data_IF_814630436794
#
_entry.id   IF_814630436794
#
_cell.length_a   1.000
_cell.length_b   1.000
_cell.length_c   1.000
_cell.angle_alpha   90.00
_cell.angle_beta   90.00
_cell.angle_gamma   90.00
#
_symmetry.space_group_name_H-M   'P 1'
#
loop_
_entity.id
_entity.type
_entity.pdbx_description
1 polymer ?
#
# COMPACT_ATOMS: atom_id res chain seq x y z
N UNK A 1 57.33 24.51 37.62
CA UNK A 1 56.15 24.03 36.81
C UNK A 1 55.53 23.03 36.55
N UNK A 2 54.92 22.27 37.01
CA UNK A 2 54.67 20.87 36.71
C UNK A 2 53.50 20.40 36.22
N UNK A 3 53.42 20.31 35.27
CA UNK A 3 51.78 20.03 34.19
C UNK A 3 51.10 18.45 34.84
N UNK A 4 50.57 18.44 35.26
CA UNK A 4 50.12 17.03 35.96
C UNK A 4 48.84 17.00 34.79
N UNK A 5 49.37 16.33 33.38
CA UNK A 5 48.10 15.46 32.26
C UNK A 5 46.89 14.41 32.83
N UNK A 6 46.04 14.76 33.41
CA UNK A 6 45.22 13.61 33.67
C UNK A 6 44.39 13.18 32.41
N UNK A 7 44.59 11.89 32.29
CA UNK A 7 43.81 10.80 30.98
C UNK A 7 42.48 10.21 31.69
N UNK A 8 41.40 10.83 31.02
CA UNK A 8 40.08 10.35 30.89
C UNK A 8 39.80 9.46 29.87
N UNK A 9 39.76 8.24 30.64
CA UNK A 9 39.29 7.01 29.48
C UNK A 9 37.76 7.11 29.33
N UNK A 10 37.01 7.55 28.39
CA UNK A 10 35.27 7.36 27.86
C UNK A 10 35.23 6.08 27.19
N UNK A 11 34.47 5.39 28.80
CA UNK A 11 33.79 3.93 27.87
C UNK A 11 33.15 4.19 26.88
N UNK A 12 32.89 4.00 25.85
CA UNK A 12 32.14 3.73 24.38
C UNK A 12 30.49 2.78 25.27
N UNK A 13 29.95 2.56 25.78
CA UNK A 13 28.51 1.89 25.79
C UNK A 13 28.45 1.17 24.48
N UNK A 14 28.78 0.29 23.94
CA UNK A 14 28.60 -0.89 22.98
C UNK A 14 26.67 -0.50 23.09
N UNK A 15 26.49 0.30 21.98
CA UNK A 15 25.56 -0.02 21.39
C UNK A 15 24.66 -1.39 20.86
N UNK A 16 23.97 -1.77 21.10
CA UNK A 16 22.77 -2.74 21.27
C UNK A 16 22.42 -2.89 19.47
N UNK A 17 23.25 -3.81 18.93
CA UNK A 17 22.52 -3.58 17.39
C UNK A 17 21.47 -4.40 17.36
N UNK A 18 20.35 -3.33 16.81
CA UNK A 18 18.94 -3.60 16.71
C UNK A 18 18.85 -4.87 15.70
N UNK A 19 18.68 -5.85 15.85
CA UNK A 19 18.81 -6.72 14.72
C UNK A 19 17.27 -6.29 14.08
N UNK A 20 17.24 -6.35 12.49
CA UNK A 20 15.83 -5.83 12.02
C UNK A 20 15.00 -7.60 12.27
N UNK A 21 13.95 -7.40 12.58
CA UNK A 21 13.22 -8.05 12.92
C UNK A 21 12.67 -9.28 11.78
N UNK A 22 12.47 -10.77 11.17
CA UNK A 22 12.18 -11.14 10.19
C UNK A 22 10.93 -11.20 10.09
N UNK A 23 10.30 -10.49 10.78
CA UNK A 23 8.48 -10.18 10.27
C UNK A 23 7.88 -8.39 10.33
N UNK A 24 9.45 -7.93 9.74
CA UNK A 24 9.00 -6.22 9.53
C UNK A 24 7.84 -6.04 8.32
N UNK A 25 7.58 -5.51 8.07
CA UNK A 25 6.50 -4.39 7.14
C UNK A 25 6.47 -3.10 7.24
N UNK A 26 6.59 -2.48 5.72
CA UNK A 26 6.47 -0.90 5.61
C UNK A 26 5.05 -0.50 5.14
N UNK A 27 4.72 0.35 5.89
CA UNK A 27 3.54 0.71 5.17
C UNK A 27 3.53 1.91 4.83
N UNK A 28 3.25 2.66 3.69
CA UNK A 28 2.66 3.62 3.07
C UNK A 28 1.08 3.92 2.88
N UNK A 29 1.06 5.47 3.06
CA UNK A 29 -0.41 5.67 3.47
C UNK A 29 -0.35 7.04 2.30
N UNK A 30 -1.78 7.69 1.92
CA UNK A 30 -2.07 8.73 1.61
C UNK A 30 -1.49 9.14 0.34
N UNK A 31 -1.34 8.60 -0.79
CA UNK A 31 -1.24 8.68 -2.50
C UNK A 31 -2.09 8.12 -3.09
N UNK A 32 -1.97 8.58 -4.16
CA UNK A 32 -2.86 9.01 -5.64
C UNK A 32 -2.45 7.52 -5.92
N UNK A 33 -4.00 6.85 -6.19
CA UNK A 33 -4.07 5.77 -6.74
C UNK A 33 -5.02 5.83 -7.95
N UNK A 34 -4.83 5.25 -8.84
CA UNK A 34 -6.12 5.90 -10.14
C UNK A 34 -7.01 3.87 -10.19
N UNK A 35 -8.34 3.87 -10.73
CA UNK A 35 -9.41 3.09 -10.53
C UNK A 35 -10.38 3.10 -11.62
N UNK A 36 -11.57 2.15 -11.64
CA UNK A 36 -12.46 2.78 -12.16
C UNK A 36 -13.24 2.10 -11.23
N UNK A 37 -15.33 2.42 -12.02
CA UNK A 37 -16.23 1.98 -11.70
C UNK A 37 -16.14 0.51 -12.62
N UNK A 38 -16.58 -0.66 -12.05
CA UNK A 38 -16.56 -2.02 -13.04
C UNK A 38 -18.09 -1.88 -13.63
N UNK A 39 -17.96 -2.09 -14.76
CA UNK A 39 -19.38 -2.50 -15.56
C UNK A 39 -20.10 -3.37 -15.10
N UNK A 40 -21.27 -4.31 -15.34
CA UNK A 40 -22.28 -4.94 -14.86
C UNK A 40 -21.59 -6.53 -15.58
N UNK A 41 -20.73 -6.36 -16.67
CA UNK A 41 -20.24 -7.65 -17.03
C UNK A 41 -18.14 -7.86 -16.42
N UNK A 42 -18.34 -6.90 -15.36
CA UNK A 42 -16.94 -7.18 -14.77
C UNK A 42 -15.56 -6.44 -15.76
N UNK A 43 -16.52 -5.77 -16.46
CA UNK A 43 -15.08 -5.07 -17.43
C UNK A 43 -14.78 -3.69 -16.95
N UNK A 44 -13.77 -2.97 -17.46
CA UNK A 44 -13.24 -1.96 -17.37
C UNK A 44 -14.07 -0.49 -17.20
N UNK A 45 -14.80 0.23 -16.48
CA UNK A 45 -15.80 0.96 -16.93
C UNK A 45 -15.00 2.46 -17.01
N UNK A 46 -15.69 3.77 -16.49
CA UNK A 46 -15.35 5.47 -16.00
C UNK A 46 -14.48 4.90 -15.41
N UNK A 47 -13.14 6.01 -15.52
CA UNK A 47 -12.20 6.02 -14.19
C UNK A 47 -12.51 6.40 -12.97
N UNK A 48 -11.16 6.53 -11.76
CA UNK A 48 -11.41 7.11 -10.71
C UNK A 48 -9.99 7.39 -10.25
N UNK A 49 -9.95 8.56 -9.73
CA UNK A 49 -8.84 8.43 -8.64
C UNK A 49 -9.35 9.07 -7.30
N UNK A 50 -8.08 8.64 -5.96
CA UNK A 50 -8.17 8.92 -4.85
C UNK A 50 -6.90 9.66 -4.02
N UNK A 51 -6.42 10.18 -3.62
CA UNK A 51 -5.33 9.58 -2.43
C UNK A 51 -5.86 8.64 -1.39
N UNK A 52 -6.83 8.64 -1.07
CA UNK A 52 -6.79 7.56 0.08
C UNK A 52 -6.70 6.29 -0.42
N UNK A 53 -5.02 5.96 -0.28
CA UNK A 53 -4.29 4.80 -0.95
C UNK A 53 -3.60 4.38 0.42
N UNK A 54 -3.52 2.82 0.94
CA UNK A 54 -2.49 2.28 1.51
C UNK A 54 -2.10 1.27 1.07
N UNK A 55 -0.58 1.27 1.12
CA UNK A 55 0.37 0.04 1.00
C UNK A 55 0.60 -0.56 1.94
N UNK A 56 0.83 -2.43 2.33
CA UNK A 56 2.01 -2.63 3.22
C UNK A 56 2.97 -3.60 2.66
N UNK A 57 4.29 -3.47 2.27
CA UNK A 57 5.20 -4.09 1.97
C UNK A 57 5.80 -5.24 3.28
N UNK A 58 5.58 -6.59 3.07
CA UNK A 58 6.46 -7.36 4.20
C UNK A 58 8.20 -7.02 3.75
N UNK A 59 8.72 -7.86 4.79
CA UNK A 59 10.05 -8.36 4.74
C UNK A 59 10.18 -9.10 3.55
N UNK A 60 9.26 -10.52 3.41
CA UNK A 60 9.55 -11.31 2.28
C UNK A 60 9.00 -11.06 0.73
N UNK A 61 8.84 -9.87 0.63
CA UNK A 61 8.24 -9.11 -0.45
C UNK A 61 6.85 -9.19 -1.14
N UNK A 62 5.65 -9.58 -0.01
CA UNK A 62 4.72 -9.74 -0.05
C UNK A 62 4.05 -8.28 -0.59
N UNK A 63 3.10 -7.77 -1.36
CA UNK A 63 2.63 -6.56 -1.12
C UNK A 63 1.18 -6.43 -1.45
N UNK A 64 0.15 -6.06 -0.53
CA UNK A 64 -1.13 -5.43 -0.79
C UNK A 64 -1.36 -3.91 -0.97
N UNK A 65 -1.95 -3.48 -1.77
CA UNK A 65 -2.17 -2.63 -2.06
C UNK A 65 -3.67 -2.41 -1.68
N UNK A 66 -4.41 -1.12 -1.02
CA UNK A 66 -5.60 -0.78 -0.94
C UNK A 66 -6.24 0.62 -1.61
N UNK A 67 -6.87 0.48 -2.07
CA UNK A 67 -7.51 2.74 -2.65
C UNK A 67 -9.10 2.33 -2.17
N UNK A 68 -9.62 3.18 -1.80
CA UNK A 68 -10.82 3.66 -1.33
C UNK A 68 -11.24 5.04 -2.00
N UNK A 69 -11.89 4.49 -2.97
CA UNK A 69 -12.49 5.72 -3.72
C UNK A 69 -14.24 6.44 -3.53
N UNK A 70 -14.04 7.89 -3.68
CA UNK A 70 -15.76 8.00 -3.87
C UNK A 70 -15.85 7.94 -5.53
N UNK A 71 -17.07 7.29 -5.49
CA UNK A 71 -17.65 7.25 -6.53
C UNK A 71 -19.18 8.63 -7.15
N UNK A 72 -18.66 9.17 -8.06
CA UNK A 72 -19.46 10.53 -8.25
C UNK A 72 -20.94 9.89 -8.46
N UNK A 73 -22.03 10.26 -8.67
CA UNK A 73 -23.45 10.17 -8.06
C UNK A 73 -24.08 9.60 -9.11
N UNK A 74 -22.84 9.93 -10.44
CA UNK A 74 -23.68 10.12 -12.13
C UNK A 74 -23.09 8.59 -12.63
N UNK A 75 -21.65 8.17 -11.97
CA UNK A 75 -20.98 7.28 -12.27
C UNK A 75 -21.48 5.82 -11.13
N UNK A 76 -22.50 6.09 -10.00
CA UNK A 76 -23.23 5.28 -9.40
C UNK A 76 -23.32 4.33 -9.77
N UNK A 77 -23.25 2.94 -9.19
CA UNK A 77 -23.59 1.57 -9.95
C UNK A 77 -24.98 1.50 -9.07
N UNK A 78 -26.08 1.15 -9.84
CA UNK A 78 -27.69 0.52 -9.33
C UNK A 78 -27.23 -0.75 -8.43
N UNK A 79 -26.55 -1.80 -8.75
CA UNK A 79 -26.04 -2.84 -7.47
C UNK A 79 -24.95 -2.96 -7.58
N UNK A 80 -23.85 -3.93 -6.85
CA UNK A 80 -22.48 -3.86 -6.40
C UNK A 80 -22.09 -4.42 -7.65
N UNK A 81 -20.68 -3.98 -8.43
CA UNK A 81 -20.17 -3.91 -9.56
C UNK A 81 -19.23 -4.79 -9.75
N UNK A 82 -18.31 -5.62 -9.75
CA UNK A 82 -17.18 -6.08 -9.16
C UNK A 82 -16.37 -6.57 -10.64
N UNK A 83 -14.72 -6.50 -10.50
CA UNK A 83 -13.90 -6.74 -11.92
C UNK A 83 -12.83 -7.66 -11.07
N UNK A 84 -12.06 -8.35 -11.90
CA UNK A 84 -10.57 -9.11 -10.74
C UNK A 84 -10.34 -9.49 -12.19
N UNK A 85 -8.65 -9.63 -11.92
CA UNK A 85 -7.36 -10.32 -12.85
C UNK A 85 -7.39 -9.25 -13.79
N UNK A 86 -7.28 -8.01 -13.84
CA UNK A 86 -6.87 -6.36 -14.52
C UNK A 86 -5.42 -6.55 -13.80
N UNK A 87 -4.66 -6.18 -14.75
CA UNK A 87 -3.25 -5.51 -14.64
C UNK A 87 -3.69 -4.26 -13.18
N UNK A 88 -2.83 -4.45 -12.66
CA UNK A 88 -2.36 -3.58 -11.42
C UNK A 88 -1.16 -3.24 -10.92
N UNK A 89 -0.88 -1.70 -10.88
CA UNK A 89 0.62 -1.45 -10.25
C UNK A 89 0.66 -1.17 -9.03
N UNK A 90 1.29 -1.60 -8.45
CA UNK A 90 1.84 -1.24 -6.79
C UNK A 90 3.40 -0.56 -7.01
N UNK A 91 3.66 -0.34 -5.70
CA UNK A 91 5.01 0.15 -5.42
C UNK A 91 5.99 -0.82 -5.42
N UNK A 92 6.04 -2.11 -5.79
CA UNK A 92 6.99 -3.11 -5.71
C UNK A 92 6.88 -3.91 -6.96
N UNK A 93 6.10 -3.65 -7.79
CA UNK A 93 6.02 -3.90 -9.18
C UNK A 93 4.47 -4.37 -9.88
N UNK A 94 3.89 -4.96 -10.86
CA UNK A 94 2.50 -5.12 -11.35
C UNK A 94 2.20 -6.69 -11.01
N UNK A 95 0.91 -6.72 -10.67
CA UNK A 95 -0.07 -7.67 -10.85
C UNK A 95 -1.27 -8.30 -11.37
N UNK A 96 -2.03 -9.18 -11.64
CA UNK A 96 -3.14 -9.84 -12.13
C UNK A 96 -4.04 -10.25 -10.78
N UNK A 97 -3.46 -10.46 -9.55
CA UNK A 97 -4.48 -10.71 -8.48
C UNK A 97 -4.88 -9.25 -8.18
N UNK A 98 -5.69 -8.89 -8.89
CA UNK A 98 -6.82 -7.75 -8.67
C UNK A 98 -8.10 -7.73 -8.44
N UNK A 99 -8.75 -6.52 -7.38
CA UNK A 99 -10.13 -6.52 -7.30
C UNK A 99 -10.32 -5.45 -7.66
N UNK A 100 -11.51 -4.97 -8.07
CA UNK A 100 -12.16 -3.75 -8.07
C UNK A 100 -13.78 -3.85 -7.48
N UNK A 101 -14.08 -3.44 -6.52
CA UNK A 101 -15.19 -3.54 -6.25
C UNK A 101 -16.30 -2.16 -6.11
N UNK A 102 -17.26 -1.35 -6.99
CA UNK A 102 -18.38 -0.44 -6.85
C UNK A 102 -19.47 -0.92 -6.12
N UNK A 103 -20.22 0.03 -5.61
CA UNK A 103 -21.27 -0.24 -3.98
C UNK A 103 -21.95 0.41 -5.05
N UNK A 104 -23.72 0.43 -4.71
CA UNK A 104 -24.58 1.54 -4.60
C UNK A 104 -24.26 2.36 -3.05
N UNK A 105 -24.18 3.58 -3.25
CA UNK A 105 -23.89 4.09 -2.30
C UNK A 105 -22.75 5.28 -2.29
N UNK A 106 -22.20 4.98 -3.51
CA UNK A 106 -20.89 5.91 -3.81
C UNK A 106 -19.53 5.75 -3.08
N UNK A 107 -19.29 4.22 -3.16
CA UNK A 107 -17.85 4.16 -2.83
C UNK A 107 -17.36 2.64 -3.52
N UNK A 108 -15.96 2.83 -3.54
CA UNK A 108 -15.20 1.80 -4.27
C UNK A 108 -14.23 1.44 -3.62
N UNK A 109 -13.94 0.01 -4.04
CA UNK A 109 -12.50 -0.55 -3.51
C UNK A 109 -11.84 -1.28 -4.82
N UNK A 110 -10.24 -0.72 -4.65
CA UNK A 110 -8.98 -1.09 -5.14
C UNK A 110 -8.96 -2.14 -4.55
N UNK A 111 -8.41 -3.50 -4.89
CA UNK A 111 -7.27 -4.23 -3.89
C UNK A 111 -6.17 -4.98 -5.18
N UNK A 112 -4.87 -4.29 -4.98
CA UNK A 112 -3.97 -5.47 -5.43
C UNK A 112 -2.75 -6.20 -4.82
N UNK A 113 -2.68 -7.54 -4.89
CA UNK A 113 -1.91 -8.39 -4.27
C UNK A 113 -0.37 -8.75 -5.03
N UNK A 114 1.14 -8.88 -4.56
CA UNK A 114 1.68 -9.41 -4.98
C UNK A 114 2.29 -10.67 -4.13
N UNK A 115 2.55 -11.28 -4.05
CA UNK A 115 2.89 -13.06 -3.17
C UNK A 115 3.98 -13.44 -3.98
N UNK A 116 5.20 -13.23 -3.21
CA UNK A 116 6.02 -13.50 -3.28
C UNK A 116 6.81 -14.98 -2.52
N UNK A 117 7.34 -16.36 -3.32
CA UNK A 117 7.05 -17.68 -2.91
C UNK A 117 8.56 -17.47 -2.16
#
# INVERSE_FOLDING_TARGET
>A
MKIFATITLISIPLGILAQPSSNAASITKDFICFGFVPTLNGGIGPGLSTENGHSVVTSSGNTKLICNFDVPDDLEPTTATHASGFHCNTFLGQTTDSTMVANPGGKAVLTCEIKHA
#
